data_IF_312331193502
#
_entry.id   IF_312331193502
#
_cell.length_a   1.000
_cell.length_b   1.000
_cell.length_c   1.000
_cell.angle_alpha   90.00
_cell.angle_beta   90.00
_cell.angle_gamma   90.00
#
_symmetry.space_group_name_H-M   'P 1'
#
loop_
_entity.id
_entity.type
_entity.pdbx_description
1 polymer ?
#
# COMPACT_ATOMS: atom_id res chain seq x y z
N UNK A 1 -18.84 8.67 16.92
CA UNK A 1 -18.95 8.90 15.28
C UNK A 1 -19.27 7.20 14.80
N UNK A 2 -20.06 6.89 13.89
CA UNK A 2 -20.27 5.60 13.65
C UNK A 2 -18.98 5.22 12.87
N UNK A 3 -18.51 3.62 13.20
CA UNK A 3 -17.58 3.90 12.80
C UNK A 3 -17.50 2.92 11.24
N UNK A 4 -18.50 3.19 10.87
CA UNK A 4 -18.80 2.43 9.14
C UNK A 4 -18.60 3.49 8.23
N UNK A 5 -18.32 3.69 6.93
CA UNK A 5 -17.38 4.21 5.59
C UNK A 5 -16.70 3.42 4.87
N UNK A 6 -16.42 3.64 3.67
CA UNK A 6 -15.73 3.35 2.99
C UNK A 6 -14.42 3.79 3.15
N UNK A 7 -12.98 2.91 3.07
CA UNK A 7 -11.83 3.67 3.33
C UNK A 7 -11.04 3.39 1.95
N UNK A 8 -10.60 4.53 1.32
CA UNK A 8 -10.09 4.32 0.23
C UNK A 8 -8.86 3.34 -0.29
N UNK A 9 -7.41 3.22 0.94
CA UNK A 9 -6.57 2.22 0.50
C UNK A 9 -7.22 1.19 1.02
N UNK A 10 -8.19 0.80 1.72
CA UNK A 10 -8.96 -0.71 1.41
C UNK A 10 -9.64 -0.95 0.20
N UNK A 11 -9.98 -0.27 -0.59
CA UNK A 11 -10.82 -0.67 -1.74
C UNK A 11 -9.88 -0.66 -2.78
N UNK A 12 -8.43 -0.21 -2.66
CA UNK A 12 -7.32 -0.20 -3.62
C UNK A 12 -6.18 -1.62 -3.12
N UNK A 13 -6.44 -1.90 -1.99
CA UNK A 13 -6.05 -3.29 -1.62
C UNK A 13 -7.14 -4.71 -1.95
N UNK A 14 -8.60 -4.66 -2.52
CA UNK A 14 -9.09 -5.39 -2.99
C UNK A 14 -8.42 -5.14 -4.49
N UNK A 15 -8.56 -4.36 -5.14
CA UNK A 15 -8.20 -3.94 -6.38
C UNK A 15 -6.95 -4.73 -6.99
N UNK A 16 -5.95 -4.43 -6.11
CA UNK A 16 -4.66 -5.10 -5.58
C UNK A 16 -4.94 -6.70 -5.67
N UNK A 17 -5.67 -6.83 -4.61
CA UNK A 17 -5.73 -8.64 -4.44
C UNK A 17 -6.56 -8.89 -6.29
N UNK A 18 -7.45 -8.39 -6.38
CA UNK A 18 -8.05 -8.51 -7.81
C UNK A 18 -7.21 -8.97 -8.74
N UNK A 19 -6.64 -7.48 -8.93
CA UNK A 19 -5.38 -8.00 -10.18
C UNK A 19 -4.34 -8.67 -9.89
N UNK A 20 -3.83 -9.16 -8.58
CA UNK A 20 -3.07 -10.61 -8.37
C UNK A 20 -3.77 -11.85 -8.56
N UNK A 21 -5.34 -11.95 -8.21
CA UNK A 21 -6.29 -13.25 -8.69
C UNK A 21 -6.44 -13.20 -9.91
N UNK A 22 -6.12 -12.71 -10.97
CA UNK A 22 -6.32 -12.04 -12.72
C UNK A 22 -4.87 -12.82 -13.09
N UNK A 23 -3.67 -12.37 -12.21
CA UNK A 23 -2.48 -12.77 -12.59
C UNK A 23 -2.71 -14.84 -12.23
N UNK A 24 -2.51 -14.82 -10.93
CA UNK A 24 -2.57 -16.15 -10.49
C UNK A 24 -3.23 -17.59 -10.93
N UNK A 25 -4.33 -17.14 -11.66
CA UNK A 25 -5.50 -18.12 -12.22
C UNK A 25 -5.99 -17.65 -13.86
N UNK A 26 -5.43 -16.81 -14.36
CA UNK A 26 -4.89 -16.37 -16.03
C UNK A 26 -7.07 -15.96 -15.99
N UNK A 27 -7.50 -15.61 -15.33
CA UNK A 27 -9.11 -15.47 -15.77
C UNK A 27 -9.10 -13.73 -15.61
N UNK A 28 -9.26 -13.37 -16.49
CA UNK A 28 -9.06 -11.88 -16.67
C UNK A 28 -10.23 -11.34 -16.37
N UNK A 29 -11.56 -11.50 -15.98
CA UNK A 29 -12.50 -11.07 -15.03
C UNK A 29 -12.01 -10.34 -13.69
N UNK A 30 -11.12 -10.98 -12.87
CA UNK A 30 -11.25 -10.84 -12.01
C UNK A 30 -10.17 -8.97 -11.80
N UNK A 31 -9.84 -9.04 -13.01
CA UNK A 31 -9.25 -7.25 -13.45
C UNK A 31 -10.19 -6.61 -13.88
N UNK A 32 -11.38 -7.48 -14.58
CA UNK A 32 -12.30 -6.64 -14.76
C UNK A 32 -13.03 -5.69 -13.63
N UNK A 33 -12.86 -6.25 -12.70
CA UNK A 33 -13.88 -6.13 -11.51
C UNK A 33 -13.54 -5.10 -10.46
N UNK A 34 -11.93 -5.27 -10.99
CA UNK A 34 -10.43 -4.19 -9.79
C UNK A 34 -11.22 -2.96 -10.95
N UNK A 35 -11.40 -2.84 -12.28
CA UNK A 35 -11.39 -1.81 -13.20
C UNK A 35 -12.69 -0.92 -12.95
N UNK A 36 -13.72 -2.05 -12.40
CA UNK A 36 -15.27 -1.95 -12.49
C UNK A 36 -15.32 -0.88 -10.71
N UNK A 37 -14.32 -1.80 -9.84
CA UNK A 37 -14.20 -0.94 -8.79
C UNK A 37 -13.61 0.21 -9.07
N UNK A 38 -13.06 0.97 -9.75
CA UNK A 38 -12.34 2.56 -9.74
C UNK A 38 -13.02 3.20 -10.35
N UNK A 39 -13.95 2.55 -11.36
CA UNK A 39 -14.70 3.41 -11.63
C UNK A 39 -15.91 3.98 -10.82
N UNK A 40 -16.61 2.87 -10.51
CA UNK A 40 -17.54 3.09 -9.24
C UNK A 40 -17.16 4.13 -8.06
N UNK A 41 -15.77 3.75 -7.72
CA UNK A 41 -15.21 5.20 -6.55
C UNK A 41 -15.00 6.09 -6.69
N UNK A 42 -13.47 5.70 -7.84
CA UNK A 42 -12.64 7.34 -8.03
C UNK A 42 -13.58 8.35 -7.93
N UNK A 43 -14.62 8.63 -8.66
CA UNK A 43 -15.78 10.05 -8.73
C UNK A 43 -16.16 10.81 -7.66
N UNK A 44 -16.20 9.61 -5.95
CA UNK A 44 -16.86 10.01 -5.12
C UNK A 44 -15.42 10.34 -4.13
N UNK A 45 -13.88 9.50 -4.53
CA UNK A 45 -12.89 9.70 -3.16
C UNK A 45 -12.21 11.05 -3.83
N UNK A 46 -12.44 11.26 -5.70
CA UNK A 46 -11.83 12.14 -6.12
C UNK A 46 -12.21 13.22 -6.41
N UNK A 47 -12.24 14.42 -6.12
CA UNK A 47 -13.39 15.76 -6.49
C UNK A 47 -12.30 16.89 -7.08
N UNK A 48 -12.75 17.58 -7.57
CA UNK A 48 -12.42 19.24 -8.11
C UNK A 48 -13.27 20.03 -7.26
N UNK A 49 -12.55 20.41 -5.89
CA UNK A 49 -13.23 21.74 -4.73
C UNK A 49 -12.54 22.79 -5.07
N UNK A 50 -13.28 23.98 -5.60
CA UNK A 50 -12.39 25.35 -5.71
C UNK A 50 -11.17 25.28 -6.81
N UNK A 51 -11.16 24.77 -7.76
CA UNK A 51 -10.59 24.49 -8.85
C UNK A 51 -9.16 23.91 -8.31
N UNK A 52 -9.05 22.65 -7.51
CA UNK A 52 -7.95 21.92 -7.12
C UNK A 52 -8.78 20.67 -6.84
N UNK A 53 -7.94 19.57 -7.38
CA UNK A 53 -8.36 18.12 -6.89
C UNK A 53 -8.03 17.88 -5.78
N UNK A 54 -8.83 17.38 -4.92
CA UNK A 54 -8.67 16.64 -3.67
C UNK A 54 -8.70 15.58 -3.67
N UNK A 55 -8.64 15.03 -2.67
CA UNK A 55 -9.13 13.50 -1.99
C UNK A 55 -9.55 13.11 -0.83
N UNK A 56 -10.88 12.70 -0.63
CA UNK A 56 -11.08 12.26 0.82
C UNK A 56 -10.83 10.92 1.52
N UNK A 57 -10.13 10.73 2.25
CA UNK A 57 -9.88 9.54 3.03
C UNK A 57 -10.69 8.74 3.53
N UNK A 58 -11.96 9.16 3.86
CA UNK A 58 -12.98 8.03 4.08
C UNK A 58 -14.50 8.57 3.55
N UNK A 59 -14.98 8.05 2.91
CA UNK A 59 -16.88 8.13 2.32
C UNK A 59 -17.31 7.60 3.45
N UNK A 60 -19.12 8.11 3.01
CA UNK A 60 -19.94 7.25 3.56
C UNK A 60 -19.92 5.89 2.62
N UNK A 61 -20.72 4.57 3.37
CA UNK A 61 -21.16 3.20 2.97
C UNK A 61 -22.01 3.72 1.35
N UNK A 62 -22.76 4.70 1.08
CA UNK A 62 -23.22 4.73 -0.32
C UNK A 62 -22.27 5.27 -0.88
N UNK A 63 -21.14 6.17 -0.58
CA UNK A 63 -20.42 6.92 -0.90
C UNK A 63 -20.72 8.82 -1.64
N UNK A 64 -22.09 8.47 -1.32
CA UNK A 64 -22.76 9.75 -0.70
C UNK A 64 -22.06 11.33 -0.65
N UNK A 65 -21.09 10.84 0.72
CA UNK A 65 -20.57 11.94 1.15
C UNK A 65 -19.42 12.09 2.25
N UNK A 66 -18.29 12.83 1.73
CA UNK A 66 -17.02 13.08 2.25
C UNK A 66 -17.44 12.93 3.88
N UNK A 67 -16.62 11.63 4.78
CA UNK A 67 -16.85 11.63 6.16
C UNK A 67 -15.59 12.06 6.84
N UNK A 68 -14.64 11.91 6.22
CA UNK A 68 -13.25 12.42 6.84
C UNK A 68 -12.52 13.88 5.24
N UNK A 69 -12.67 14.94 6.30
CA UNK A 69 -12.33 15.39 4.40
C UNK A 69 -10.79 15.74 4.24
N UNK A 70 -9.75 15.19 5.19
CA UNK A 70 -8.79 15.02 4.95
C UNK A 70 -7.90 13.71 4.02
N UNK A 71 -6.66 13.86 3.42
CA UNK A 71 -6.55 12.60 2.57
C UNK A 71 -5.48 11.67 3.57
N UNK A 72 -5.61 10.36 2.97
CA UNK A 72 -4.54 9.73 3.58
C UNK A 72 -3.48 9.37 2.72
N UNK A 73 -1.88 9.89 3.86
CA UNK A 73 -0.45 10.13 3.71
C UNK A 73 -0.40 9.37 2.22
N UNK A 74 -0.88 7.93 2.13
CA UNK A 74 -0.27 6.86 0.71
C UNK A 74 -1.19 7.00 -0.12
N UNK A 75 -2.36 6.99 0.04
CA UNK A 75 -3.96 7.00 -0.79
C UNK A 75 -3.65 7.41 -1.86
N UNK A 76 -3.17 8.81 -2.51
CA UNK A 76 -2.71 8.70 -3.59
C UNK A 76 -1.63 7.93 -4.22
N UNK A 77 -0.62 7.15 -3.94
CA UNK A 77 -0.01 6.37 -4.24
C UNK A 77 -0.53 5.11 -4.70
N UNK A 78 -1.23 4.51 -3.46
CA UNK A 78 -2.00 3.32 -3.85
C UNK A 78 -2.67 3.69 -4.93
N UNK A 79 -3.79 4.48 -4.93
CA UNK A 79 -4.40 4.93 -6.40
C UNK A 79 -3.59 4.87 -7.41
N UNK A 80 -2.34 5.18 -7.33
CA UNK A 80 -1.66 5.82 -9.35
C UNK A 80 -0.93 4.72 -9.55
N UNK A 81 -0.53 3.54 -8.31
CA UNK A 81 0.69 2.21 -8.59
C UNK A 81 -0.66 1.19 -9.06
N UNK A 82 -1.84 1.28 -8.47
CA UNK A 82 -3.02 0.32 -8.58
C UNK A 82 -3.65 -0.08 -9.87
N UNK A 83 -3.96 1.31 -9.76
CA UNK A 83 -4.45 2.07 -11.19
C UNK A 83 -4.02 1.77 -12.79
N UNK A 84 -2.33 1.88 -12.60
CA UNK A 84 -1.55 1.67 -13.90
C UNK A 84 -1.15 -0.14 -13.56
N UNK A 85 -0.98 -0.52 -12.61
CA UNK A 85 -0.98 -2.10 -12.97
C UNK A 85 -2.59 -3.05 -13.33
N UNK A 86 -3.59 -2.48 -13.15
CA UNK A 86 -4.66 -2.22 -13.66
C UNK A 86 -4.61 -2.33 -15.50
N UNK A 87 -4.37 -1.34 -15.92
CA UNK A 87 -4.28 -0.76 -17.26
C UNK A 87 -3.22 -1.56 -17.93
N UNK A 88 -1.64 -1.98 -17.16
CA UNK A 88 -0.84 -2.18 -17.77
C UNK A 88 -1.46 -4.28 -17.91
N UNK A 89 -1.87 -4.73 -16.99
CA UNK A 89 -2.88 -5.90 -17.43
C UNK A 89 -3.71 -5.76 -18.32
N UNK A 90 -4.47 -4.77 -18.69
CA UNK A 90 -5.53 -4.79 -19.95
C UNK A 90 -4.60 -4.42 -21.08
N UNK A 91 -3.19 -4.29 -21.28
CA UNK A 91 -2.78 -3.61 -22.48
C UNK A 91 -4.04 -2.84 -22.92
N UNK A 92 -4.21 -1.90 -22.39
CA UNK A 92 -5.08 -1.16 -23.06
C UNK A 92 -4.66 0.65 -21.93
N UNK A 93 -3.94 1.54 -23.08
CA UNK A 93 -3.47 2.54 -22.71
C UNK A 93 -4.42 3.50 -22.16
N UNK A 94 -5.46 3.37 -23.23
CA UNK A 94 -7.06 4.30 -22.59
C UNK A 94 -7.66 3.89 -21.44
N UNK A 95 -7.71 2.98 -20.95
CA UNK A 95 -7.84 2.44 -19.69
C UNK A 95 -7.73 3.35 -18.42
N UNK A 96 -8.75 3.80 -18.04
CA UNK A 96 -8.33 4.50 -16.46
C UNK A 96 -7.55 5.65 -16.72
N UNK A 97 -7.75 6.64 -18.03
CA UNK A 97 -6.34 7.17 -18.66
C UNK A 97 -6.20 8.45 -17.72
N UNK A 98 -7.87 8.71 -17.39
CA UNK A 98 -8.26 9.83 -16.33
C UNK A 98 -8.39 9.72 -15.06
N UNK A 99 -8.29 8.82 -14.15
CA UNK A 99 -7.87 8.56 -13.17
C UNK A 99 -6.85 8.62 -12.68
N UNK A 100 -6.15 8.12 -13.18
CA UNK A 100 -4.34 7.95 -13.47
C UNK A 100 -3.66 9.27 -13.69
N UNK A 101 -4.22 9.84 -13.94
CA UNK A 101 -4.04 11.28 -14.66
C UNK A 101 -3.99 12.20 -13.31
N UNK A 102 -5.20 12.03 -13.03
CA UNK A 102 -6.10 12.99 -11.62
C UNK A 102 -5.12 12.09 -10.03
N UNK A 103 -4.84 11.03 -10.33
CA UNK A 103 -3.74 10.23 -9.12
C UNK A 103 -2.17 10.70 -9.41
N UNK A 104 -2.13 11.04 -10.66
CA UNK A 104 -0.42 11.34 -10.69
C UNK A 104 -0.46 13.11 -10.30
N UNK A 105 -1.23 13.31 -10.38
CA UNK A 105 -1.43 15.13 -9.89
C UNK A 105 -1.37 15.21 -8.54
N UNK A 106 -2.23 14.72 -7.82
CA UNK A 106 -2.17 14.34 -6.60
C UNK A 106 -0.82 13.48 -5.83
N UNK A 107 -0.22 12.84 -6.58
CA UNK A 107 1.35 12.19 -6.10
C UNK A 107 1.98 13.28 -6.57
N UNK A 108 2.13 14.16 -7.31
CA UNK A 108 3.40 15.10 -7.68
C UNK A 108 3.32 16.16 -6.95
N UNK A 109 2.11 16.69 -6.11
CA UNK A 109 2.25 17.60 -4.96
C UNK A 109 2.66 17.63 -4.20
N UNK A 110 3.19 16.49 -3.84
CA UNK A 110 3.48 15.95 -2.35
C UNK A 110 4.60 15.04 -1.93
N UNK A 111 5.03 14.01 -3.32
CA UNK A 111 6.18 13.25 -2.90
C UNK A 111 7.44 13.90 -2.21
N UNK A 112 7.48 14.87 -2.59
CA UNK A 112 8.85 15.97 -1.82
C UNK A 112 8.91 16.21 -0.69
N UNK A 113 7.61 15.86 -0.35
CA UNK A 113 7.09 16.23 1.43
C UNK A 113 7.06 14.97 2.06
N UNK A 114 7.12 13.54 1.16
CA UNK A 114 6.95 12.54 2.06
C UNK A 114 7.92 12.65 3.48
N UNK A 115 6.94 12.27 4.39
CA UNK A 115 7.82 11.39 5.28
C UNK A 115 7.17 10.77 6.72
N UNK A 116 7.60 10.17 7.43
CA UNK A 116 6.95 8.78 8.25
C UNK A 116 7.97 8.65 9.59
N UNK A 117 7.19 8.40 10.23
CA UNK A 117 7.79 8.19 11.39
C UNK A 117 6.79 6.68 12.09
N UNK A 118 6.15 6.48 10.98
CA UNK A 118 4.96 5.19 11.44
C UNK A 118 5.81 3.46 10.89
N UNK A 119 6.05 2.38 11.55
CA UNK A 119 6.25 1.03 10.99
C UNK A 119 5.85 0.37 9.72
N UNK A 120 4.10 0.41 9.93
CA UNK A 120 3.16 0.31 8.48
C UNK A 120 3.60 1.25 7.31
N UNK A 121 3.20 2.68 7.11
CA UNK A 121 3.05 3.77 6.59
C UNK A 121 5.01 3.59 5.98
N UNK A 122 6.12 3.54 6.34
CA UNK A 122 7.31 3.05 6.21
C UNK A 122 7.23 1.65 5.16
N UNK A 123 6.75 0.71 5.59
CA UNK A 123 6.44 -0.29 4.42
C UNK A 123 5.44 -0.40 3.47
N UNK A 124 4.79 0.36 3.71
CA UNK A 124 3.71 0.65 2.51
C UNK A 124 4.45 1.08 1.14
N UNK A 125 5.21 2.47 1.98
CA UNK A 125 5.67 3.30 0.87
C UNK A 125 7.01 2.69 -0.33
N UNK A 126 7.95 1.81 0.78
CA UNK A 126 8.80 0.61 0.19
C UNK A 126 8.22 -0.17 -1.02
N UNK A 127 6.67 -0.78 -0.70
CA UNK A 127 6.22 -1.33 -1.08
C UNK A 127 5.56 -0.93 -2.75
N UNK A 128 5.41 0.25 -2.33
CA UNK A 128 4.14 1.15 -3.92
C UNK A 128 5.67 1.77 -4.07
N UNK A 129 6.50 2.04 -3.90
CA UNK A 129 7.89 2.60 -4.65
C UNK A 129 8.58 1.25 -5.44
N UNK A 130 8.80 0.28 -5.35
CA UNK A 130 9.45 -0.67 -6.03
C UNK A 130 8.38 -0.96 -7.47
N UNK A 131 7.22 -0.62 -7.66
CA UNK A 131 6.49 -0.81 -9.03
C UNK A 131 7.37 0.07 -10.27
N UNK A 132 7.47 1.14 -9.62
CA UNK A 132 8.03 1.60 -11.21
C UNK A 132 9.69 2.94 -10.36
N UNK A 133 10.35 1.93 -9.96
CA UNK A 133 11.53 2.54 -9.37
C UNK A 133 12.78 3.67 -9.73
N UNK A 134 11.91 3.96 -11.34
CA UNK A 134 12.79 4.91 -12.10
C UNK A 134 11.97 6.33 -12.32
N UNK A 135 10.96 6.12 -11.31
CA UNK A 135 10.03 7.69 -11.59
C UNK A 135 10.64 8.70 -9.88
N UNK A 136 10.36 9.70 -10.07
CA UNK A 136 11.00 10.87 -9.34
C UNK A 136 10.14 10.71 -8.25
N UNK A 137 8.66 10.38 -8.02
CA UNK A 137 8.32 10.33 -6.79
C UNK A 137 8.83 8.65 -5.97
N UNK A 138 8.94 7.46 -7.24
CA UNK A 138 9.06 6.65 -6.51
C UNK A 138 10.17 6.35 -6.07
N UNK A 139 11.70 7.27 -6.34
CA UNK A 139 13.03 7.07 -5.74
C UNK A 139 12.93 7.79 -4.43
N UNK A 140 12.04 9.01 -4.68
CA UNK A 140 11.63 9.67 -3.20
C UNK A 140 11.60 8.77 -1.62
N UNK A 141 9.96 8.87 -1.89
CA UNK A 141 9.55 7.19 -1.43
C UNK A 141 10.28 6.54 -1.10
N UNK A 142 11.59 5.75 -1.54
CA UNK A 142 12.36 4.52 -1.48
C UNK A 142 13.39 4.93 -0.22
N UNK A 143 14.11 6.64 -0.99
CA UNK A 143 14.52 7.07 0.04
C UNK A 143 14.36 7.29 1.00
N UNK A 144 13.53 8.00 1.53
CA UNK A 144 13.15 8.81 2.54
C UNK A 144 11.92 7.36 3.65
N UNK A 145 11.49 5.93 2.94
CA UNK A 145 10.79 5.26 3.97
C UNK A 145 12.05 4.29 3.99
N UNK A 146 13.49 4.49 3.46
CA UNK A 146 14.57 3.44 3.67
C UNK A 146 15.11 4.37 4.78
N UNK A 147 15.29 5.30 4.87
CA UNK A 147 15.77 6.09 6.37
C UNK A 147 14.95 6.07 7.25
N UNK A 148 13.38 5.86 7.29
CA UNK A 148 12.68 5.92 8.45
C UNK A 148 12.55 4.54 9.10
N UNK A 149 12.85 3.55 8.44
CA UNK A 149 12.80 1.92 8.38
C UNK A 149 14.03 1.73 9.18
N UNK A 150 15.46 2.17 9.24
CA UNK A 150 16.61 2.08 9.85
C UNK A 150 16.62 3.28 11.26
N UNK A 151 15.51 4.65 10.68
CA UNK A 151 15.52 5.13 12.27
C UNK A 151 14.63 4.51 13.17
N UNK A 152 14.24 4.06 13.11
CA UNK A 152 12.49 3.36 13.78
C UNK A 152 13.16 2.06 14.03
N UNK A 153 13.85 1.44 13.94
CA UNK A 153 14.52 0.48 14.14
C UNK A 153 16.05 0.60 15.03
N UNK A 154 16.71 1.90 15.13
CA UNK A 154 17.52 2.40 16.04
C UNK A 154 16.91 3.45 17.04
N UNK A 155 15.74 4.01 17.17
CA UNK A 155 14.63 4.20 18.23
C UNK A 155 14.69 3.28 18.71
N UNK A 156 14.36 1.93 18.63
CA UNK A 156 13.50 0.53 19.61
C UNK A 156 12.41 0.57 19.65
N UNK A 157 11.37 0.80 18.05
CA UNK A 157 10.49 0.58 17.98
C UNK A 157 9.81 -0.74 18.13
N UNK A 158 10.83 -1.59 17.32
CA UNK A 158 10.63 -2.94 16.94
C UNK A 158 11.30 -3.14 18.55
N UNK A 159 11.72 -3.12 19.29
CA UNK A 159 12.28 -3.47 20.98
C UNK A 159 11.34 -3.15 21.69
N UNK A 160 11.71 -4.05 23.24
CA UNK A 160 10.79 -3.76 23.91
C UNK A 160 9.69 -5.09 24.23
N UNK A 161 8.70 -4.68 25.26
CA UNK A 161 7.79 -5.67 25.24
C UNK A 161 6.39 -5.60 24.22
N UNK A 162 6.66 -6.90 23.62
CA UNK A 162 5.86 -7.36 22.26
C UNK A 162 4.59 -7.18 22.97
N UNK A 163 4.16 -7.42 24.18
CA UNK A 163 2.31 -7.07 24.48
C UNK A 163 2.01 -5.41 24.32
N UNK A 164 3.13 -4.45 24.10
CA UNK A 164 2.79 -3.11 23.77
C UNK A 164 3.06 -2.87 22.15
N UNK A 165 3.48 -3.93 21.11
CA UNK A 165 3.53 -3.46 19.64
C UNK A 165 2.39 -4.16 19.34
N UNK A 166 2.54 -3.74 17.61
CA UNK A 166 1.64 -4.25 16.77
C UNK A 166 2.38 -5.46 15.46
N UNK A 167 2.42 -6.88 15.72
CA UNK A 167 2.76 -7.56 14.74
C UNK A 167 2.78 -7.23 13.39
N UNK A 168 1.46 -7.24 12.98
CA UNK A 168 0.99 -6.55 11.48
C UNK A 168 1.50 -5.73 11.02
N UNK A 169 2.21 -4.62 11.73
CA UNK A 169 2.93 -3.29 11.54
C UNK A 169 4.38 -3.48 11.14
N UNK A 170 4.69 -4.38 12.11
CA UNK A 170 6.20 -4.70 11.77
C UNK A 170 6.09 -6.00 10.94
N UNK A 171 5.38 -6.57 10.53
CA UNK A 171 5.32 -7.27 9.08
C UNK A 171 4.97 -6.34 8.18
N UNK A 172 3.79 -5.47 7.85
CA UNK A 172 4.39 -4.32 7.06
C UNK A 172 5.70 -3.47 6.67
N UNK A 173 6.09 -3.58 7.63
CA UNK A 173 7.79 -3.27 7.42
C UNK A 173 8.32 -3.96 6.73
N UNK A 174 8.61 -5.27 6.85
CA UNK A 174 9.69 -6.43 6.48
C UNK A 174 9.11 -7.03 5.07
N UNK A 175 7.58 -6.41 4.24
CA UNK A 175 7.22 -6.95 3.21
C UNK A 175 7.84 -5.83 2.19
N UNK A 176 7.63 -4.82 2.77
CA UNK A 176 7.73 -3.16 1.94
C UNK A 176 9.18 -3.67 1.75
N UNK A 177 10.03 -3.92 3.07
CA UNK A 177 11.66 -3.74 2.70
C UNK A 177 12.57 -5.36 1.95
N UNK A 178 11.45 -6.44 2.05
CA UNK A 178 11.71 -7.41 1.41
C UNK A 178 11.69 -7.10 -0.57
N UNK A 179 11.12 -5.77 -1.14
CA UNK A 179 10.67 -5.60 -2.11
C UNK A 179 11.98 -5.30 -2.98
N UNK A 180 12.96 -4.78 -2.13
CA UNK A 180 14.21 -3.79 -2.48
C UNK A 180 15.67 -4.78 -2.30
N UNK A 181 16.36 -5.45 -3.52
CA UNK A 181 17.09 -6.44 -2.80
C UNK A 181 18.51 -5.84 -1.84
N UNK A 182 18.73 -4.59 -2.11
CA UNK A 182 19.60 -4.23 -1.46
C UNK A 182 19.37 -3.65 0.79
N UNK A 183 18.10 -3.39 0.39
CA UNK A 183 17.43 -3.07 1.58
C UNK A 183 17.04 -4.75 2.31
N UNK A 184 16.53 -5.31 1.27
CA UNK A 184 16.44 -7.00 1.55
C UNK A 184 17.67 -7.76 2.49
N UNK A 185 19.03 -7.52 2.13
CA UNK A 185 20.38 -7.99 2.13
C UNK A 185 20.82 -7.15 3.69
N UNK A 186 20.55 -6.30 3.68
CA UNK A 186 20.94 -5.72 4.75
C UNK A 186 19.80 -5.63 6.34
N UNK A 187 18.67 -5.65 5.87
CA UNK A 187 17.60 -6.31 6.66
C UNK A 187 17.21 -8.09 7.27
N UNK A 188 18.09 -8.58 6.61
CA UNK A 188 17.52 -10.13 6.78
C UNK A 188 17.39 -10.56 8.35
N UNK A 189 18.89 -10.07 8.87
CA UNK A 189 18.94 -10.42 10.46
C UNK A 189 17.89 -9.87 11.61
N UNK A 190 17.41 -8.71 10.98
CA UNK A 190 16.26 -7.83 11.31
C UNK A 190 14.57 -8.70 11.34
N UNK A 191 14.42 -9.12 10.01
CA UNK A 191 14.01 -9.50 9.43
C UNK A 191 13.00 -11.26 10.42
N UNK A 192 14.77 -11.79 10.41
CA UNK A 192 14.11 -13.27 11.00
C UNK A 192 14.57 -13.45 12.39
N UNK A 193 14.86 -12.30 13.27
CA UNK A 193 14.48 -12.01 14.38
C UNK A 193 13.05 -11.06 14.52
N UNK A 194 12.68 -10.62 13.83
CA UNK A 194 11.28 -10.35 14.22
C UNK A 194 10.15 -11.32 13.62
N UNK A 195 10.36 -12.35 12.79
CA UNK A 195 9.43 -13.62 12.51
C UNK A 195 9.71 -14.44 13.60
N UNK A 196 11.28 -14.30 14.31
CA UNK A 196 11.39 -15.32 15.24
C UNK A 196 10.28 -15.51 16.47
N UNK A 197 10.43 -13.91 17.12
CA UNK A 197 9.67 -13.53 18.31
C UNK A 197 8.25 -13.39 17.68
N UNK A 198 7.67 -13.20 16.53
CA UNK A 198 6.18 -13.48 16.27
C UNK A 198 5.49 -14.52 16.34
N UNK A 199 6.09 -15.45 15.31
CA UNK A 199 5.83 -16.43 15.62
C UNK A 199 5.38 -17.52 16.29
N UNK A 200 5.68 -17.18 17.59
CA UNK A 200 5.45 -17.93 19.31
C UNK A 200 3.87 -16.98 19.65
N UNK A 201 3.63 -15.82 18.98
CA UNK A 201 2.48 -14.57 19.77
C UNK A 201 1.59 -14.69 18.39
N UNK A 202 1.85 -15.22 17.09
CA UNK A 202 0.69 -14.71 16.11
C UNK A 202 -0.66 -14.53 16.67
N UNK A 203 -1.20 -15.48 17.18
CA UNK A 203 -2.32 -15.30 17.84
C UNK A 203 -2.95 -14.96 19.32
N UNK A 204 -1.99 -14.10 19.61
CA UNK A 204 -1.99 -13.12 21.10
C UNK A 204 -3.08 -12.59 21.27
N UNK A 205 -2.52 -11.35 19.82
CA UNK A 205 -3.38 -9.84 20.11
C UNK A 205 -3.17 -9.78 18.08
N UNK A 206 -5.05 -9.15 17.88
CA UNK A 206 -5.19 -8.87 16.41
C UNK A 206 -4.37 -10.39 15.42
N UNK A 207 -5.66 -11.11 16.05
CA UNK A 207 -5.46 -12.59 15.52
C UNK A 207 -6.06 -12.57 14.13
N UNK A 208 -7.11 -12.07 13.62
CA UNK A 208 -7.55 -12.05 12.43
C UNK A 208 -6.60 -11.46 11.12
N UNK A 209 -5.85 -10.67 11.48
CA UNK A 209 -4.91 -9.85 10.87
C UNK A 209 -3.24 -10.23 10.66
N UNK A 210 -2.82 -10.50 11.98
CA UNK A 210 -1.80 -10.76 12.25
C UNK A 210 -1.13 -12.32 11.46
N UNK A 211 -1.53 -12.87 11.25
CA UNK A 211 -1.30 -14.77 11.42
C UNK A 211 -1.24 -14.57 9.40
N UNK A 212 -2.21 -13.58 8.65
CA UNK A 212 -2.05 -13.18 7.53
C UNK A 212 -0.73 -12.29 7.07
N UNK A 213 -0.96 -11.06 7.95
CA UNK A 213 0.54 -10.63 7.60
C UNK A 213 1.73 -11.02 7.91
N UNK A 214 1.69 -12.00 8.65
CA UNK A 214 3.43 -12.99 8.69
C UNK A 214 3.11 -13.99 6.93
N UNK A 215 2.38 -14.76 7.14
CA UNK A 215 2.71 -15.33 6.30
C UNK A 215 2.63 -14.44 4.76
N UNK A 216 2.12 -13.21 4.30
CA UNK A 216 2.67 -12.42 3.83
C UNK A 216 3.67 -11.92 3.73
N UNK A 217 4.76 -11.68 4.84
CA UNK A 217 5.87 -11.11 5.14
C UNK A 217 7.01 -12.59 5.03
N UNK A 218 6.59 -13.95 5.36
CA UNK A 218 7.77 -14.92 4.89
C UNK A 218 7.55 -15.07 3.61
N UNK A 219 6.78 -15.14 2.13
CA UNK A 219 6.15 -15.35 1.18
C UNK A 219 5.82 -14.01 0.62
N UNK A 220 6.80 -13.00 0.59
CA UNK A 220 6.24 -11.50 -0.07
C UNK A 220 6.56 -11.51 -1.59
N UNK A 221 6.56 -12.12 -2.29
CA UNK A 221 6.77 -12.60 -3.94
C UNK A 221 5.49 -12.20 -4.38
N UNK A 222 4.60 -12.52 -3.82
CA UNK A 222 3.08 -12.48 -4.24
C UNK A 222 2.83 -10.48 -4.43
N UNK A 223 3.77 -9.82 -3.58
CA UNK A 223 3.53 -8.45 -3.86
C UNK A 223 4.34 -7.81 -4.68
N UNK A 224 5.43 -8.56 -5.20
CA UNK A 224 6.26 -7.87 -6.18
C UNK A 224 5.87 -8.15 -7.26
N UNK A 225 6.65 -6.78 -8.31
CA UNK A 225 6.21 -6.82 -9.56
C UNK A 225 6.34 -7.61 -10.58
N UNK A 226 7.20 -8.51 -10.27
CA UNK A 226 7.63 -9.53 -11.34
C UNK A 226 6.79 -10.72 -10.97
N UNK A 227 6.18 -10.87 -10.17
CA UNK A 227 5.15 -12.17 -9.88
C UNK A 227 4.30 -12.54 -11.08
N UNK A 228 4.11 -13.61 -11.71
CA UNK A 228 3.76 -14.50 -12.31
C UNK A 228 4.04 -13.41 -13.99
N UNK A 229 4.83 -12.28 -13.84
CA UNK A 229 5.12 -12.00 -15.53
C UNK A 229 6.18 -12.91 -15.91
N UNK A 230 5.09 -14.08 -16.90
CA UNK A 230 6.04 -14.26 -17.89
C UNK A 230 5.94 -13.88 -19.44
#
# INVERSE_FOLDING_TARGET
MSQDGQYYHYLTKWMFALNRMSLATKEQHFNAWAVDLVKAVHPHFVQTVNGRLRMFWKMSIDLSQPLVPSEGGLDPYDGYVTYRLLQDYSQDEQLLRKEIDEMRTLVEARYRHYRTNDTLDAGEALWLSHFYPNEDWAKQLHLKASEAVDSLWQQGEFSGNWKRRLAFREFGTTIGVQMHPELKTRWMDRINQLHSLWVEHLFKRDDDITPVMFCSSLLPGYFAKSYKQT
#
